data_IF_239789289866
#
_entry.id   IF_239789289866
#
_cell.length_a   1.000
_cell.length_b   1.000
_cell.length_c   1.000
_cell.angle_alpha   90.00
_cell.angle_beta   90.00
_cell.angle_gamma   90.00
#
_symmetry.space_group_name_H-M   'P 1'
#
loop_
_entity.id
_entity.type
_entity.pdbx_description
1 polymer ?
#
# COMPACT_ATOMS: atom_id res chain seq x y z
N UNK A 1 36.04 -5.20 12.83
CA UNK A 1 34.81 -5.49 12.44
C UNK A 1 34.31 -6.63 14.14
N UNK A 2 33.16 -6.47 14.31
CA UNK A 2 32.68 -6.96 15.66
C UNK A 2 32.80 -8.51 15.28
N UNK A 3 33.04 -9.53 16.34
CA UNK A 3 32.73 -10.82 16.42
C UNK A 3 31.98 -11.40 17.35
N UNK A 4 30.99 -11.30 16.94
CA UNK A 4 29.29 -12.27 17.52
C UNK A 4 29.06 -13.60 18.46
N UNK A 5 30.69 -13.87 18.75
CA UNK A 5 31.07 -14.97 19.30
C UNK A 5 31.37 -14.54 21.04
N UNK A 6 32.34 -13.72 20.98
CA UNK A 6 32.91 -12.77 21.43
C UNK A 6 32.85 -11.74 22.28
N UNK A 7 32.13 -10.90 21.74
CA UNK A 7 31.45 -9.34 21.93
C UNK A 7 29.96 -9.01 21.13
N UNK A 8 29.34 -8.63 22.20
CA UNK A 8 27.91 -8.14 21.53
C UNK A 8 27.93 -6.67 20.37
N UNK A 9 26.89 -6.73 19.49
CA UNK A 9 27.04 -6.01 18.55
C UNK A 9 26.16 -4.50 19.10
N UNK A 10 27.26 -3.40 18.84
CA UNK A 10 26.62 -2.02 19.41
C UNK A 10 25.28 -1.86 18.21
N UNK A 11 24.32 -1.54 18.79
CA UNK A 11 23.24 -1.47 18.02
C UNK A 11 22.16 0.14 18.93
N UNK A 12 21.73 0.43 17.49
CA UNK A 12 20.55 1.68 18.19
C UNK A 12 19.43 1.72 17.40
N UNK A 13 18.25 2.53 17.31
CA UNK A 13 17.26 2.71 16.71
C UNK A 13 17.44 3.09 15.39
N UNK A 14 16.69 3.28 14.44
CA UNK A 14 17.02 3.19 12.94
C UNK A 14 15.55 3.16 12.61
N UNK A 15 15.30 4.24 11.69
CA UNK A 15 13.94 4.29 11.21
C UNK A 15 14.36 3.03 9.66
N UNK A 16 12.90 1.89 10.48
CA UNK A 16 12.60 1.09 9.60
C UNK A 16 11.49 0.76 8.70
N UNK A 17 10.37 0.83 8.93
CA UNK A 17 8.95 0.77 8.00
C UNK A 17 8.42 1.98 8.56
N UNK A 18 7.55 2.10 6.77
CA UNK A 18 6.17 3.12 7.29
C UNK A 18 5.18 2.26 7.26
N UNK A 19 4.16 2.41 8.64
CA UNK A 19 2.76 1.83 9.19
C UNK A 19 1.90 2.54 8.09
N UNK A 20 2.03 4.19 8.00
CA UNK A 20 0.95 5.18 6.79
C UNK A 20 1.58 4.25 5.26
N UNK A 21 0.56 4.91 4.37
CA UNK A 21 0.49 4.64 2.92
C UNK A 21 -0.34 4.93 2.42
N UNK A 22 -0.77 4.45 1.67
CA UNK A 22 -2.21 4.64 0.45
C UNK A 22 -3.47 4.13 0.95
N UNK A 23 -4.83 4.79 1.50
CA UNK A 23 -5.48 4.41 2.25
C UNK A 23 -6.40 2.89 1.61
N UNK A 24 -6.58 2.09 2.32
CA UNK A 24 -7.48 1.04 1.07
C UNK A 24 -8.65 0.59 2.18
N UNK A 25 -9.49 -0.12 1.90
CA UNK A 25 -9.99 -1.14 2.63
C UNK A 25 -9.63 -2.37 2.63
N UNK A 26 -10.32 -3.14 3.65
CA UNK A 26 -9.69 -4.79 3.96
C UNK A 26 -9.22 -5.94 2.62
N UNK A 27 -10.25 -5.06 1.26
CA UNK A 27 -9.71 -6.00 -0.15
C UNK A 27 -8.63 -5.49 -0.97
N UNK A 28 -8.38 -4.14 -0.03
CA UNK A 28 -7.07 -3.17 -1.12
C UNK A 28 -7.57 -2.11 -1.80
N UNK A 29 -8.78 -2.14 -2.00
CA UNK A 29 -9.19 -1.09 -2.79
C UNK A 29 -9.06 -0.02 -1.90
N UNK A 30 -8.37 0.98 -3.04
CA UNK A 30 -8.27 2.02 -2.58
C UNK A 30 -9.13 3.25 -2.44
N UNK A 31 -8.93 4.05 -1.06
CA UNK A 31 -10.28 4.83 -0.61
C UNK A 31 -9.83 6.37 -1.56
N UNK A 32 -11.07 6.62 -1.80
CA UNK A 32 -11.13 8.11 -2.06
C UNK A 32 -12.61 8.44 -1.05
N UNK A 33 -12.62 8.78 0.31
CA UNK A 33 -13.62 9.41 1.11
C UNK A 33 -13.84 10.75 0.74
N UNK A 34 -15.40 10.78 0.36
CA UNK A 34 -16.08 12.03 0.58
C UNK A 34 -16.84 12.44 2.07
N UNK A 35 -16.98 13.70 2.36
CA UNK A 35 -18.03 13.95 3.06
C UNK A 35 -19.37 12.83 3.44
N UNK A 36 -20.37 12.76 2.74
CA UNK A 36 -21.00 11.83 2.32
C UNK A 36 -20.99 10.25 2.08
N UNK A 37 -19.98 10.07 1.58
CA UNK A 37 -19.37 8.59 1.80
C UNK A 37 -17.61 8.56 1.72
N UNK A 38 -17.73 8.34 3.37
CA UNK A 38 -16.44 8.13 4.04
C UNK A 38 -15.47 6.57 3.31
N UNK A 39 -16.27 5.56 3.47
CA UNK A 39 -16.07 4.04 2.31
C UNK A 39 -15.61 4.11 0.56
N UNK A 40 -15.95 5.55 -0.05
CA UNK A 40 -15.89 4.88 -1.19
C UNK A 40 -14.83 5.33 -2.04
N UNK A 41 -14.55 3.78 -2.50
CA UNK A 41 -13.19 3.52 -3.50
C UNK A 41 -12.95 4.72 -4.54
N UNK A 42 -11.57 4.36 -4.85
CA UNK A 42 -11.53 5.02 -6.49
C UNK A 42 -11.13 3.20 -7.18
N UNK A 43 -12.45 3.61 -8.00
CA UNK A 43 -12.24 2.11 -8.67
C UNK A 43 -11.21 2.29 -9.60
N UNK A 44 -10.91 0.74 -9.27
CA UNK A 44 -9.72 0.31 -10.47
C UNK A 44 -8.20 0.16 -10.10
N UNK A 45 -8.68 0.91 -9.07
CA UNK A 45 -7.01 1.52 -7.89
C UNK A 45 -6.93 0.36 -7.08
N UNK A 46 -5.93 -0.52 -6.27
CA UNK A 46 -5.20 -1.37 -5.75
C UNK A 46 -4.00 -0.78 -4.96
N UNK A 47 -3.95 -0.79 -3.61
CA UNK A 47 -2.62 -0.92 -2.53
C UNK A 47 -1.95 -1.79 -2.01
N UNK A 48 -1.03 -2.36 -1.95
CA UNK A 48 -1.18 -4.14 -0.78
C UNK A 48 0.11 -3.67 -0.58
N UNK A 49 0.63 -4.21 0.48
CA UNK A 49 1.82 -4.48 1.35
C UNK A 49 2.45 -2.87 2.01
N UNK A 50 3.38 -2.79 2.24
CA UNK A 50 3.88 -1.49 3.03
C UNK A 50 3.36 -0.18 2.19
N UNK A 51 3.19 -0.36 0.76
CA UNK A 51 2.27 1.12 0.44
C UNK A 51 1.05 1.18 0.74
N UNK A 52 0.18 0.55 1.24
CA UNK A 52 -1.03 0.40 1.78
C UNK A 52 -1.26 0.19 2.93
N UNK A 53 -2.24 1.07 3.15
CA UNK A 53 -3.10 1.33 4.45
C UNK A 53 -4.45 0.79 5.22
N UNK A 54 -4.23 -0.77 5.13
CA UNK A 54 -6.11 -0.81 5.60
C UNK A 54 -6.27 -0.91 6.50
N UNK A 55 -6.32 -0.47 7.62
CA UNK A 55 -4.43 -0.84 8.34
C UNK A 55 -4.35 -1.75 9.42
N UNK A 56 -3.28 -2.37 9.46
CA UNK A 56 -3.71 -3.79 10.78
C UNK A 56 -2.56 -3.48 11.47
N UNK A 57 -1.75 -2.31 11.26
CA UNK A 57 -0.42 -2.20 12.02
C UNK A 57 -0.61 -0.82 12.86
N UNK A 58 -1.70 -0.32 12.45
CA UNK A 58 -2.11 0.98 12.99
C UNK A 58 -0.77 1.80 13.39
N UNK A 59 -0.61 2.32 15.21
CA UNK A 59 0.76 3.08 14.71
C UNK A 59 1.48 2.75 15.51
N UNK A 60 1.80 1.02 15.36
CA UNK A 60 3.02 0.69 15.48
C UNK A 60 2.63 -0.72 15.19
N UNK A 61 3.62 -1.49 14.03
CA UNK A 61 3.75 -2.86 13.62
C UNK A 61 4.06 -3.83 14.94
N UNK A 62 3.48 -4.85 14.72
CA UNK A 62 4.14 -5.93 15.40
C UNK A 62 5.82 -6.45 15.10
N UNK A 63 6.83 -7.30 15.10
CA UNK A 63 7.37 -7.88 14.14
C UNK A 63 6.88 -9.51 13.39
N UNK A 64 7.50 -9.17 12.32
CA UNK A 64 6.98 -10.31 11.00
C UNK A 64 5.28 -10.20 10.65
N UNK A 65 4.66 -8.99 11.35
CA UNK A 65 3.30 -8.89 10.55
C UNK A 65 3.43 -8.37 8.86
N UNK A 66 4.34 -7.82 8.59
CA UNK A 66 4.85 -7.02 7.19
C UNK A 66 4.69 -8.10 6.47
N UNK A 67 5.26 -9.53 6.35
CA UNK A 67 5.54 -10.66 5.43
C UNK A 67 4.02 -10.89 5.87
N UNK A 68 3.56 -11.15 6.90
CA UNK A 68 1.71 -11.80 6.22
C UNK A 68 0.75 -10.87 5.84
N UNK A 69 1.31 -9.30 6.47
CA UNK A 69 0.37 -8.53 5.02
C UNK A 69 0.30 -8.53 3.73
N UNK A 70 1.89 -9.04 3.22
CA UNK A 70 2.00 -8.60 1.94
C UNK A 70 1.25 -10.54 1.29
N UNK A 71 1.50 -11.14 1.69
CA UNK A 71 1.03 -12.45 1.03
C UNK A 71 -0.76 -12.45 1.73
N UNK A 72 -1.42 -11.52 2.67
CA UNK A 72 -2.83 -11.77 2.54
C UNK A 72 -3.26 -11.06 1.79
N UNK A 73 -3.29 -9.29 2.04
CA UNK A 73 -3.77 -8.24 1.54
C UNK A 73 -3.81 -8.51 -0.01
N UNK A 74 -2.31 -9.19 -0.28
CA UNK A 74 -1.89 -9.16 -1.87
C UNK A 74 -2.82 -10.52 -2.96
N UNK A 75 -2.88 -11.50 -2.01
CA UNK A 75 -4.02 -12.02 -2.02
C UNK A 75 -5.68 -11.51 -1.99
N UNK A 76 -5.98 -10.73 -1.49
CA UNK A 76 -7.16 -10.23 -0.97
C UNK A 76 -7.69 -8.99 -2.52
N UNK A 77 -6.58 -8.68 -3.03
CA UNK A 77 -6.58 -7.66 -4.06
C UNK A 77 -6.74 -8.22 -5.50
N UNK A 78 -6.35 -9.45 -5.40
CA UNK A 78 -5.99 -10.03 -6.71
C UNK A 78 -7.52 -10.69 -6.66
N UNK A 79 -8.06 -11.11 -5.41
CA UNK A 79 -9.57 -11.84 -5.50
C UNK A 79 -10.36 -10.85 -6.12
N UNK A 80 -10.46 -9.68 -5.41
CA UNK A 80 -11.38 -8.52 -5.64
C UNK A 80 -11.24 -7.74 -6.51
N UNK A 81 -9.76 -7.76 -7.45
CA UNK A 81 -9.80 -7.29 -8.88
C UNK A 81 -10.40 -8.04 -9.57
N UNK A 82 -10.53 -9.48 -9.44
CA UNK A 82 -11.08 -10.65 -10.27
C UNK A 82 -12.45 -10.24 -10.31
N UNK A 83 -12.93 -9.78 -9.40
CA UNK A 83 -14.77 -9.60 -9.10
C UNK A 83 -15.15 -8.23 -9.68
N UNK A 84 -14.40 -7.25 -9.69
CA UNK A 84 -14.58 -5.64 -9.89
C UNK A 84 -13.80 -5.25 -10.84
N UNK A 85 -12.86 -6.11 -11.91
CA UNK A 85 -12.51 -5.29 -13.11
C UNK A 85 -13.51 -6.51 -13.98
N UNK A 86 -13.69 -5.46 -15.53
CA UNK A 86 -14.66 -6.45 -16.31
C UNK A 86 -12.91 -6.35 -17.35
N UNK A 87 -12.55 -7.03 -17.79
CA UNK A 87 -11.09 -7.92 -18.52
C UNK A 87 -11.90 -7.29 -20.24
N UNK A 88 -13.37 -7.03 -20.52
CA UNK A 88 -13.51 -7.03 -22.05
C UNK A 88 -13.96 -5.44 -21.72
N UNK A 89 -13.57 -4.93 -21.05
CA UNK A 89 -13.58 -2.94 -21.43
C UNK A 89 -12.48 -2.56 -21.47
N UNK A 90 -12.55 -1.62 -22.31
CA UNK A 90 -11.67 -0.65 -22.63
C UNK A 90 -10.86 0.13 -21.56
N UNK A 91 -9.55 -0.05 -21.80
CA UNK A 91 -8.53 0.94 -20.52
C UNK A 91 -9.21 1.99 -20.79
N UNK A 92 -9.35 2.68 -19.57
CA UNK A 92 -9.67 4.16 -19.97
C UNK A 92 -7.92 4.96 -19.98
N UNK A 93 -8.51 5.73 -20.77
CA UNK A 93 -7.29 7.43 -21.33
C UNK A 93 -6.87 7.57 -19.38
N UNK A 94 -5.34 8.32 -19.61
CA UNK A 94 -5.00 8.50 -18.55
C UNK A 94 -5.77 10.20 -18.87
N UNK A 95 -5.31 11.33 -17.58
CA UNK A 95 -5.95 12.11 -16.99
C UNK A 95 -4.49 12.89 -18.38
N UNK A 96 -4.82 13.35 -19.25
CA UNK A 96 -3.82 14.36 -20.06
C UNK A 96 -3.17 15.38 -18.98
N UNK A 97 -3.63 15.94 -18.46
CA UNK A 97 -3.40 17.09 -17.33
C UNK A 97 -2.70 16.56 -16.39
N UNK A 98 -2.98 15.85 -15.52
CA UNK A 98 -2.31 14.68 -14.59
C UNK A 98 -1.16 14.62 -15.02
N UNK A 99 -1.00 14.02 -16.42
CA UNK A 99 0.28 13.05 -17.04
C UNK A 99 1.38 14.65 -17.42
N UNK A 100 1.02 16.08 -17.63
CA UNK A 100 1.75 16.75 -17.83
C UNK A 100 2.32 17.38 -16.86
N UNK A 101 1.64 17.74 -15.76
CA UNK A 101 1.98 18.15 -14.44
C UNK A 101 2.83 17.40 -13.97
N UNK A 102 2.89 15.74 -13.63
CA UNK A 102 3.73 14.71 -13.29
C UNK A 102 5.05 14.84 -14.03
N UNK A 103 5.12 15.10 -15.49
CA UNK A 103 6.20 15.62 -16.43
C UNK A 103 6.87 16.43 -15.94
N UNK A 104 6.42 17.59 -15.32
CA UNK A 104 6.84 19.23 -15.66
C UNK A 104 7.72 19.18 -13.78
N UNK A 105 7.73 17.92 -13.29
CA UNK A 105 8.29 17.49 -12.18
C UNK A 105 9.48 16.51 -12.26
N UNK A 106 9.60 16.82 -13.51
CA UNK A 106 10.85 15.26 -13.37
C UNK A 106 11.97 16.42 -14.21
N UNK A 107 11.95 17.21 -14.63
CA UNK A 107 12.76 18.05 -14.94
C UNK A 107 12.84 19.00 -13.74
#
# INVERSE_FOLDING_TARGET
GVDLTKEPIPVLPTVHYNMGGVPTNYWGEVLNPTALNPDQVSPGLMAVGEAGCASVHGANRLGSNSLIDLVVFGRAAAIRAGQVIDRNAAIPSPNEAAVEKIMDRFD
#
